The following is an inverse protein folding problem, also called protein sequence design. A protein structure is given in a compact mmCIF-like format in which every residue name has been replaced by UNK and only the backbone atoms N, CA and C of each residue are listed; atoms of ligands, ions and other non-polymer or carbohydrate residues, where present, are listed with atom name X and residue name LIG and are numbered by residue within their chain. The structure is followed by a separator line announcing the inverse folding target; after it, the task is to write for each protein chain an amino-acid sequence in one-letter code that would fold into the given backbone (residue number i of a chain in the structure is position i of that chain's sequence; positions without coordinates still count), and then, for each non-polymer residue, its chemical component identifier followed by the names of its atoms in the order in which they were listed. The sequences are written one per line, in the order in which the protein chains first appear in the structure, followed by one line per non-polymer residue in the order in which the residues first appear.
data_IF_532674127238
#
_entry.id   IF_532674127238
#
_cell.length_a   1.000
_cell.length_b   1.000
_cell.length_c   1.000
_cell.angle_alpha   90.00
_cell.angle_beta   90.00
_cell.angle_gamma   90.00
#
_symmetry.space_group_name_H-M   'P 1'
#
loop_
_entity.id
_entity.type
_entity.pdbx_description
1 polymer ?
#
# COMPACT_ATOMS: atom_id res chain seq x y z
N UNK A 1 27.05 -16.59 4.92
CA UNK A 1 26.31 -17.12 5.53
C UNK A 1 25.66 -18.49 5.15
N UNK A 2 24.36 -19.03 5.87
CA UNK A 2 23.89 -19.88 5.29
C UNK A 2 22.47 -19.91 5.98
N UNK A 3 21.78 -20.85 5.05
CA UNK A 3 19.97 -20.50 5.02
C UNK A 3 19.32 -21.91 5.47
N UNK A 4 18.54 -22.12 5.95
CA UNK A 4 17.49 -23.28 6.41
C UNK A 4 15.96 -22.84 6.18
N UNK A 5 15.45 -23.67 4.72
CA UNK A 5 14.11 -23.57 4.35
C UNK A 5 13.79 -24.94 4.18
N UNK A 6 12.66 -24.69 3.49
CA UNK A 6 12.01 -25.96 2.93
C UNK A 6 12.01 -26.45 1.35
N UNK A 7 12.59 -25.58 0.97
CA UNK A 7 12.73 -25.46 -0.56
C UNK A 7 14.46 -25.37 -1.39
N UNK A 8 15.49 -25.76 -0.03
CA UNK A 8 16.70 -26.46 0.16
C UNK A 8 16.53 -27.52 -0.70
N UNK A 9 17.45 -28.13 -1.38
CA UNK A 9 17.92 -29.56 -1.19
C UNK A 9 18.40 -30.23 -0.13
N UNK A 10 18.13 -32.03 0.14
CA UNK A 10 18.39 -32.23 1.58
C UNK A 10 19.90 -32.17 1.98
N UNK A 11 20.54 -31.96 0.54
CA UNK A 11 22.14 -31.58 0.86
C UNK A 11 22.80 -31.01 1.20
N UNK A 12 22.08 -29.49 0.81
CA UNK A 12 22.43 -28.27 1.22
C UNK A 12 21.97 -27.95 2.51
N UNK A 13 20.73 -28.68 2.88
CA UNK A 13 20.12 -28.17 4.37
C UNK A 13 21.77 -29.51 5.25
N UNK A 14 21.75 -29.94 4.93
CA UNK A 14 23.05 -31.25 5.73
C UNK A 14 23.98 -30.43 6.10
N UNK A 15 24.68 -29.90 4.59
CA UNK A 15 26.01 -28.79 5.14
C UNK A 15 25.37 -27.69 5.87
N UNK A 16 24.52 -27.14 5.79
CA UNK A 16 24.55 -25.54 6.35
C UNK A 16 24.27 -26.18 7.63
N UNK A 17 23.61 -27.91 8.50
CA UNK A 17 23.61 -28.02 9.48
C UNK A 17 25.35 -28.37 9.80
N UNK A 18 25.99 -28.86 9.28
CA UNK A 18 27.49 -28.97 9.57
C UNK A 18 28.01 -27.49 9.98
N UNK A 19 27.41 -26.75 9.18
CA UNK A 19 28.83 -25.44 9.23
C UNK A 19 28.10 -24.84 10.64
N UNK A 20 26.98 -24.94 10.68
CA UNK A 20 26.04 -24.50 12.16
C UNK A 20 26.74 -25.14 13.06
N UNK A 21 27.29 -26.51 13.59
CA UNK A 21 27.51 -27.13 14.37
C UNK A 21 28.90 -27.10 14.55
N UNK A 22 29.74 -27.13 13.45
CA UNK A 22 31.34 -26.71 13.50
C UNK A 22 31.26 -25.01 13.64
N UNK A 23 30.00 -23.99 14.11
CA UNK A 23 29.95 -22.75 14.46
C UNK A 23 31.01 -21.70 12.92
N UNK A 24 30.64 -22.16 11.89
CA UNK A 24 31.33 -21.71 10.79
C UNK A 24 30.39 -20.98 10.25
N UNK A 25 28.96 -20.62 10.80
CA UNK A 25 28.02 -19.35 10.42
C UNK A 25 28.41 -18.17 10.85
N UNK A 26 28.53 -16.83 10.49
CA UNK A 26 28.01 -15.83 11.26
C UNK A 26 26.63 -15.40 11.11
N UNK A 27 25.98 -15.79 10.15
CA UNK A 27 24.80 -15.04 9.64
C UNK A 27 23.95 -16.34 9.19
N UNK A 28 22.73 -16.61 9.57
CA UNK A 28 21.72 -17.76 9.37
C UNK A 28 20.55 -16.72 8.97
N UNK A 29 20.26 -16.89 7.46
CA UNK A 29 18.61 -17.05 7.21
C UNK A 29 17.79 -18.45 7.57
N UNK A 30 16.40 -17.98 8.12
CA UNK A 30 16.02 -19.23 8.73
C UNK A 30 14.12 -18.88 8.16
N UNK A 31 13.75 -19.83 7.48
CA UNK A 31 12.24 -19.34 7.39
C UNK A 31 11.50 -19.52 8.58
N UNK A 32 10.47 -19.10 8.57
CA UNK A 32 9.50 -18.92 9.97
C UNK A 32 8.92 -20.23 9.98
N UNK A 33 8.40 -21.22 9.04
CA UNK A 33 7.88 -22.25 9.19
C UNK A 33 8.93 -23.17 9.55
N UNK A 34 10.25 -23.40 9.48
CA UNK A 34 11.74 -23.86 9.57
C UNK A 34 12.19 -23.30 11.12
N UNK A 35 12.03 -22.15 11.59
CA UNK A 35 12.13 -22.08 12.94
C UNK A 35 11.19 -22.14 13.87
N UNK A 36 10.37 -22.96 13.69
CA UNK A 36 8.72 -23.49 14.19
C UNK A 36 9.05 -24.70 14.98
N UNK A 37 9.80 -25.46 14.31
CA UNK A 37 10.43 -26.59 14.85
C UNK A 37 11.16 -27.03 15.92
N UNK A 38 10.49 -27.89 16.36
CA UNK A 38 11.40 -27.73 18.19
C UNK A 38 13.11 -28.31 18.17
N UNK A 39 13.46 -29.29 16.72
CA UNK A 39 14.80 -29.77 16.33
C UNK A 39 15.26 -28.32 16.28
N UNK A 40 14.80 -27.18 15.19
CA UNK A 40 15.43 -26.18 14.92
C UNK A 40 15.46 -25.21 16.11
N UNK A 41 14.61 -24.79 17.17
CA UNK A 41 14.85 -24.52 18.30
C UNK A 41 15.89 -24.70 18.95
N UNK A 42 15.83 -25.94 19.31
CA UNK A 42 16.81 -27.01 20.32
C UNK A 42 18.09 -26.41 19.43
N UNK A 43 18.45 -26.48 18.66
CA UNK A 43 20.15 -26.89 18.32
C UNK A 43 20.29 -25.46 17.80
N UNK A 44 19.39 -24.01 17.73
CA UNK A 44 19.95 -22.80 17.33
C UNK A 44 20.13 -22.05 19.31
N UNK A 45 19.28 -22.63 19.94
CA UNK A 45 19.53 -22.35 21.58
C UNK A 45 20.84 -22.75 21.55
N UNK A 46 21.45 -24.10 21.59
CA UNK A 46 22.60 -24.52 21.99
C UNK A 46 23.76 -23.43 21.51
N UNK A 47 23.71 -22.83 20.11
CA UNK A 47 24.25 -22.20 19.69
C UNK A 47 24.69 -20.63 20.31
N UNK A 48 23.63 -20.08 20.81
CA UNK A 48 23.16 -19.00 21.59
C UNK A 48 23.34 -17.73 20.83
N UNK A 49 22.57 -17.64 20.12
CA UNK A 49 22.91 -16.46 19.00
C UNK A 49 23.10 -15.06 20.05
N UNK A 50 23.39 -14.38 19.45
CA UNK A 50 23.50 -13.03 19.57
C UNK A 50 22.69 -11.84 19.34
N UNK A 51 21.74 -11.88 18.19
CA UNK A 51 21.16 -11.43 17.62
C UNK A 51 19.87 -11.82 16.74
N UNK A 52 18.82 -11.26 16.76
CA UNK A 52 17.77 -12.00 16.08
C UNK A 52 17.12 -11.01 15.21
N UNK A 53 17.43 -11.00 13.59
CA UNK A 53 16.56 -9.62 12.97
C UNK A 53 15.57 -10.55 12.41
N UNK A 54 14.66 -9.67 12.95
CA UNK A 54 13.43 -10.08 12.25
C UNK A 54 12.97 -9.57 10.76
N UNK A 55 12.90 -9.57 9.63
CA UNK A 55 12.52 -9.54 8.67
C UNK A 55 10.83 -9.40 8.47
N UNK A 56 10.43 -8.48 7.55
CA UNK A 56 9.00 -8.56 7.31
C UNK A 56 8.13 -8.77 8.70
N UNK A 57 8.54 -7.86 9.52
CA UNK A 57 8.10 -7.99 11.07
C UNK A 57 6.25 -7.81 11.45
N UNK A 58 5.79 -7.10 9.88
CA UNK A 58 4.42 -6.99 10.12
C UNK A 58 3.76 -7.91 10.03
N UNK A 59 4.14 -9.17 9.03
CA UNK A 59 3.73 -10.52 9.00
C UNK A 59 3.14 -10.95 10.75
N UNK A 60 3.50 -10.57 11.62
CA UNK A 60 3.09 -11.17 13.10
C UNK A 60 2.01 -10.83 13.38
N UNK A 61 0.94 -9.49 12.73
CA UNK A 61 -0.10 -9.01 13.11
C UNK A 61 -0.80 -9.36 12.45
N UNK A 62 -1.76 -10.39 13.26
CA UNK A 62 -3.28 -9.99 12.14
C UNK A 62 -3.89 -9.16 11.61
N UNK A 63 -3.86 -7.82 11.97
CA UNK A 63 -3.55 -6.76 11.45
C UNK A 63 -2.69 -6.51 10.22
N UNK A 64 -1.80 -7.37 10.09
CA UNK A 64 -1.08 -6.99 8.79
C UNK A 64 -1.63 -7.75 7.90
N UNK A 65 -0.89 -6.86 6.76
CA UNK A 65 -2.06 -7.20 5.51
C UNK A 65 -1.36 -8.91 4.96
N UNK A 66 0.09 -9.52 5.47
CA UNK A 66 0.46 -10.63 5.28
C UNK A 66 0.57 -11.17 6.33
N UNK A 67 -0.52 -10.99 7.69
CA UNK A 67 -0.46 -12.44 9.00
C UNK A 67 0.27 -13.75 8.58
N UNK A 68 0.94 -14.13 9.16
CA UNK A 68 1.58 -15.48 9.34
C UNK A 68 1.83 -16.07 10.65
N UNK A 69 1.22 -17.18 11.08
CA UNK A 69 1.19 -17.97 12.45
C UNK A 69 2.22 -18.13 13.05
N UNK A 70 3.34 -18.59 11.60
CA UNK A 70 4.45 -18.94 12.47
C UNK A 70 5.12 -17.75 12.95
N UNK A 71 5.17 -16.08 12.49
CA UNK A 71 5.74 -15.53 12.87
C UNK A 71 5.33 -15.42 13.84
N UNK A 72 3.82 -15.12 14.43
CA UNK A 72 3.54 -14.48 16.11
C UNK A 72 4.41 -15.64 16.93
N UNK A 73 4.44 -17.04 16.77
CA UNK A 73 5.51 -17.77 17.44
C UNK A 73 7.02 -16.74 18.07
N UNK A 74 7.71 -16.32 17.25
CA UNK A 74 8.76 -16.04 16.89
C UNK A 74 9.26 -15.04 18.80
N UNK A 75 8.97 -14.35 18.97
CA UNK A 75 8.61 -14.25 20.05
C UNK A 75 9.34 -14.37 21.42
N UNK A 76 8.45 -15.92 21.33
CA UNK A 76 8.43 -17.14 22.43
C UNK A 76 9.85 -18.02 22.20
N UNK A 77 9.80 -18.10 20.96
CA UNK A 77 11.19 -18.49 20.63
C UNK A 77 12.39 -18.03 21.09
N UNK A 78 12.40 -16.38 21.22
CA UNK A 78 13.31 -15.99 21.20
C UNK A 78 13.94 -16.14 22.93
N UNK A 79 12.98 -16.20 23.62
CA UNK A 79 12.90 -16.51 25.00
C UNK A 79 13.70 -17.85 25.18
N UNK A 80 13.15 -18.73 24.25
CA UNK A 80 14.29 -20.20 24.57
C UNK A 80 15.68 -19.81 24.08
N UNK A 81 15.87 -18.91 23.54
CA UNK A 81 17.67 -18.39 23.11
C UNK A 81 18.02 -17.55 23.84
N UNK A 82 17.75 -17.41 25.11
CA UNK A 82 18.09 -16.48 26.38
C UNK A 82 17.59 -15.07 26.25
N UNK A 83 16.80 -14.80 24.86
CA UNK A 83 16.67 -13.33 24.87
C UNK A 83 17.58 -12.04 24.25
N UNK A 84 18.20 -12.98 22.96
CA UNK A 84 18.85 -12.23 22.20
C UNK A 84 18.71 -10.45 22.35
N UNK A 85 19.33 -10.14 21.42
CA UNK A 85 19.24 -8.62 21.28
C UNK A 85 17.88 -8.81 19.69
N UNK A 86 16.96 -8.01 19.86
CA UNK A 86 16.28 -8.06 18.98
C UNK A 86 16.19 -7.18 18.01
N UNK A 87 16.37 -7.32 16.61
CA UNK A 87 15.68 -5.79 15.72
C UNK A 87 14.84 -6.70 15.24
N UNK A 88 13.78 -5.91 14.66
CA UNK A 88 12.61 -6.29 13.58
C UNK A 88 12.11 -4.73 12.83
N UNK A 89 12.80 -5.02 11.50
CA UNK A 89 12.38 -4.56 10.29
C UNK A 89 11.01 -5.23 9.42
N UNK A 90 10.16 -3.29 8.89
CA UNK A 90 9.48 -3.56 7.70
C UNK A 90 9.53 -2.43 6.97
N UNK A 91 9.08 -2.47 5.55
CA UNK A 91 8.87 -1.61 5.13
C UNK A 91 7.39 -0.77 5.59
N UNK A 92 6.10 -1.41 5.58
CA UNK A 92 5.02 -1.13 6.38
C UNK A 92 4.31 -1.55 7.32
N UNK A 93 4.57 -0.80 8.36
CA UNK A 93 3.17 -0.73 9.66
C UNK A 93 2.45 0.33 9.84
N UNK A 94 1.01 0.55 9.99
CA UNK A 94 0.68 1.41 10.84
C UNK A 94 0.65 1.11 12.37
N UNK A 95 0.09 2.08 12.82
CA UNK A 95 0.09 2.40 14.10
C UNK A 95 -0.08 0.94 15.04
N UNK A 96 -0.89 0.85 14.64
CA UNK A 96 -1.03 -0.74 15.67
C UNK A 96 -0.62 -1.59 14.86
N UNK A 97 -0.31 -1.87 13.90
CA UNK A 97 1.13 -2.96 13.42
C UNK A 97 2.29 -2.61 14.22
N UNK A 98 2.84 -1.55 14.43
CA UNK A 98 3.79 -1.67 15.96
C UNK A 98 3.28 -1.72 16.39
N UNK A 99 2.43 -1.01 17.01
CA UNK A 99 1.97 -2.20 18.69
C UNK A 99 2.06 -3.43 19.06
N UNK A 100 1.31 -4.32 17.65
CA UNK A 100 1.70 -5.26 17.65
C UNK A 100 3.36 -6.10 17.22
N UNK A 101 3.92 -5.81 16.81
CA UNK A 101 5.30 -6.06 16.44
C UNK A 101 6.08 -5.32 17.68
N UNK A 102 5.84 -4.89 18.44
CA UNK A 102 6.43 -4.30 19.84
C UNK A 102 6.45 -5.22 20.86
N UNK A 103 4.61 -5.83 21.13
CA UNK A 103 4.10 -6.39 22.20
C UNK A 103 4.16 -8.08 21.53
N UNK A 104 4.37 -8.54 20.48
CA UNK A 104 4.31 -9.86 19.94
C UNK A 104 5.96 -10.37 19.93
N UNK A 105 6.97 -9.23 19.60
CA UNK A 105 8.09 -10.08 19.10
C UNK A 105 9.36 -9.81 20.24
N UNK A 106 9.05 -8.69 21.36
CA UNK A 106 9.71 -8.14 21.96
C UNK A 106 9.43 -8.63 23.77
N UNK A 107 10.65 -8.74 24.14
CA UNK A 107 10.52 -9.08 26.08
C UNK A 107 10.43 -7.34 26.85
N UNK A 108 10.93 -6.68 26.23
CA UNK A 108 11.42 -5.36 26.45
C UNK A 108 11.00 -4.38 25.39
N UNK A 109 10.19 -3.20 25.72
CA UNK A 109 9.52 -1.97 24.95
C UNK A 109 10.81 -1.46 24.59
N UNK A 110 10.76 -1.98 22.69
CA UNK A 110 11.77 -1.36 21.90
C UNK A 110 11.95 -0.16 21.28
N UNK A 111 13.49 0.21 20.97
CA UNK A 111 13.44 1.60 20.47
C UNK A 111 12.49 1.67 19.02
N UNK A 112 11.59 2.54 19.17
CA UNK A 112 11.21 2.49 17.50
C UNK A 112 11.68 3.43 16.65
N UNK A 113 12.01 3.43 15.26
CA UNK A 113 12.44 3.99 14.49
C UNK A 113 11.75 4.34 12.68
N UNK A 114 10.98 5.43 13.20
CA UNK A 114 9.85 5.63 11.85
C UNK A 114 10.53 6.17 10.58
N UNK A 115 11.00 6.18 9.60
CA UNK A 115 10.96 6.73 8.42
C UNK A 115 10.02 6.98 7.95
N UNK A 116 9.93 8.56 7.15
CA UNK A 116 9.07 9.00 6.20
C UNK A 116 8.42 7.97 5.43
N UNK A 117 7.04 8.02 5.32
CA UNK A 117 6.04 7.25 4.09
C UNK A 117 6.13 8.17 2.61
N UNK A 118 6.63 8.87 2.86
CA UNK A 118 6.14 9.96 1.42
C UNK A 118 7.42 9.57 0.11
N UNK A 119 6.74 8.90 -0.63
CA UNK A 119 7.29 8.98 -2.49
C UNK A 119 6.92 10.02 -2.86
N UNK A 120 7.58 11.17 -3.03
CA UNK A 120 6.69 12.44 -3.94
C UNK A 120 6.95 12.13 -5.21
N UNK A 121 7.84 11.29 -5.23
CA UNK A 121 8.09 11.02 -7.40
C UNK A 121 6.96 10.10 -7.50
N UNK A 122 5.94 9.69 -6.65
CA UNK A 122 4.77 8.81 -7.46
C UNK A 122 3.44 9.43 -7.18
N UNK A 123 3.27 10.04 -8.49
CA UNK A 123 1.49 10.60 -8.66
C UNK A 123 0.93 9.48 -8.59
N UNK A 124 -0.24 9.57 -7.91
CA UNK A 124 -1.25 8.59 -7.70
C UNK A 124 -2.43 9.12 -8.06
N UNK A 125 -3.48 8.43 -9.00
CA UNK A 125 -4.81 8.73 -9.29
C UNK A 125 -5.40 7.36 -9.35
N UNK A 126 -6.79 8.06 -9.06
CA UNK A 126 -7.87 6.34 -8.46
C UNK A 126 -8.93 6.66 -9.73
N UNK A 127 -9.83 5.81 -10.39
CA UNK A 127 -10.13 5.86 -11.56
C UNK A 127 -11.26 4.67 -11.63
N UNK A 128 -12.74 4.90 -12.17
CA UNK A 128 -13.71 4.31 -12.21
C UNK A 128 -13.06 3.31 -13.47
N UNK A 129 -13.46 1.83 -13.12
CA UNK A 129 -12.80 1.06 -14.34
C UNK A 129 -14.30 0.87 -15.28
N UNK A 130 -13.89 0.97 -16.30
CA UNK A 130 -15.34 0.61 -17.76
C UNK A 130 -14.89 -0.65 -18.02
N UNK A 131 -13.50 -0.91 -18.63
CA UNK A 131 -13.11 -2.18 -19.42
C UNK A 131 -11.47 -2.31 -19.00
N UNK A 132 -11.17 -3.66 -18.35
CA UNK A 132 -9.80 -3.48 -18.07
C UNK A 132 -8.82 -3.38 -18.87
N UNK A 133 -8.96 -4.13 -20.01
CA UNK A 133 -8.11 -4.35 -20.94
C UNK A 133 -7.53 -2.70 -21.63
N UNK A 134 -9.09 -2.17 -21.80
CA UNK A 134 -8.49 -0.76 -22.75
C UNK A 134 -8.20 0.37 -21.34
N UNK A 135 -9.02 0.31 -20.40
CA UNK A 135 -8.24 1.42 -19.45
C UNK A 135 -6.59 0.99 -18.82
N UNK A 136 -6.73 -0.06 -18.63
CA UNK A 136 -5.08 -0.59 -18.33
C UNK A 136 -3.88 -0.34 -19.95
N UNK A 137 -4.30 -0.85 -21.40
CA UNK A 137 -3.76 0.18 -22.18
C UNK A 137 -3.98 1.57 -22.16
N UNK A 138 -4.61 1.97 -21.91
CA UNK A 138 -4.79 3.51 -22.20
C UNK A 138 -3.16 4.26 -20.42
N UNK A 139 -3.20 3.36 -19.99
CA UNK A 139 -2.00 3.57 -19.02
C UNK A 139 -0.74 3.51 -19.25
N UNK A 140 -0.48 2.34 -20.33
CA UNK A 140 0.53 1.39 -20.86
C UNK A 140 0.71 2.38 -21.59
N UNK A 141 -0.11 2.59 -22.55
CA UNK A 141 -0.26 4.25 -23.79
C UNK A 141 0.99 4.97 -23.17
N UNK A 142 0.25 6.04 -22.12
CA UNK A 142 0.59 7.11 -21.48
C UNK A 142 2.38 6.74 -21.07
N UNK A 143 2.78 5.33 -21.01
CA UNK A 143 3.94 5.53 -20.54
C UNK A 143 4.63 4.22 -21.62
N UNK A 144 4.49 4.91 -22.91
CA UNK A 144 5.11 3.76 -24.00
C UNK A 144 6.59 3.75 -23.86
N UNK A 145 6.84 2.71 -24.50
CA UNK A 145 9.03 2.37 -23.76
C UNK A 145 9.23 2.13 -22.35
N UNK A 146 8.15 2.12 -21.73
CA UNK A 146 8.39 2.29 -20.40
C UNK A 146 7.82 0.78 -19.46
N UNK A 147 8.93 0.27 -18.16
CA UNK A 147 8.70 -0.81 -17.36
C UNK A 147 7.17 -0.33 -16.90
N UNK A 148 6.72 -1.23 -16.20
CA UNK A 148 5.08 -1.24 -15.48
C UNK A 148 4.89 -2.52 -15.04
N UNK A 149 3.91 -2.36 -14.21
CA UNK A 149 3.20 -3.67 -13.32
C UNK A 149 2.16 -3.18 -12.86
N UNK A 150 1.41 -4.31 -13.31
CA UNK A 150 -0.05 -4.53 -13.65
C UNK A 150 -0.33 -5.24 -12.79
N UNK A 151 -1.44 -4.89 -11.48
CA UNK A 151 -2.17 -5.87 -10.81
C UNK A 151 -3.36 -6.31 -10.77
N UNK A 152 -3.36 -7.59 -10.55
CA UNK A 152 -4.99 -8.38 -11.18
C UNK A 152 -5.53 -9.03 -9.85
N UNK A 153 -6.81 -9.35 -9.49
CA UNK A 153 -7.60 -9.74 -8.40
C UNK A 153 -7.35 -11.40 -8.54
N UNK A 154 -7.07 -12.08 -9.92
CA UNK A 154 -6.74 -13.33 -9.88
C UNK A 154 -5.75 -14.19 -11.22
N UNK A 155 -5.61 -15.43 -11.02
CA UNK A 155 -5.02 -15.75 -12.18
C UNK A 155 -5.24 -15.60 -13.07
N UNK A 156 -6.75 -15.73 -13.90
CA UNK A 156 -7.28 -16.43 -14.62
C UNK A 156 -7.23 -14.42 -15.73
N UNK A 157 -7.46 -13.77 -14.58
CA UNK A 157 -7.42 -12.19 -15.06
C UNK A 157 -6.22 -12.12 -15.42
N UNK A 158 -4.94 -12.43 -15.26
CA UNK A 158 -3.81 -12.21 -15.15
C UNK A 158 -3.34 -12.84 -16.58
N UNK A 159 -3.57 -13.90 -16.80
CA UNK A 159 -3.45 -14.63 -17.94
C UNK A 159 -4.03 -14.30 -19.46
N UNK A 160 -5.49 -13.73 -18.52
CA UNK A 160 -6.09 -13.14 -19.64
C UNK A 160 -5.67 -12.09 -20.23
N UNK A 161 -5.25 -10.84 -19.10
CA UNK A 161 -4.89 -9.63 -19.66
C UNK A 161 -3.41 -9.27 -20.04
N UNK A 162 -2.39 -10.33 -19.87
CA UNK A 162 -1.05 -10.61 -20.66
C UNK A 162 -2.00 -11.00 -22.06
N UNK A 163 -2.04 -11.70 -21.78
CA UNK A 163 -2.07 -12.28 -23.29
C UNK A 163 -2.83 -10.99 -24.53
N UNK A 164 -4.52 -10.75 -23.40
CA UNK A 164 -4.76 -9.77 -24.41
C UNK A 164 -3.84 -8.06 -25.29
N UNK A 165 -2.76 -7.96 -23.97
CA UNK A 165 -1.75 -7.10 -24.15
C UNK A 165 -0.78 -7.52 -25.44
N UNK A 166 -0.22 -8.72 -25.15
CA UNK A 166 0.92 -9.62 -25.76
C UNK A 166 0.12 -9.24 -27.38
N UNK A 167 -1.26 -9.82 -27.91
CA UNK A 167 -1.78 -9.43 -28.85
C UNK A 167 -1.91 -8.26 -29.33
N UNK A 168 -1.81 -7.22 -28.98
CA UNK A 168 -1.84 -5.72 -28.88
C UNK A 168 -0.53 -5.34 -29.07
N UNK A 169 0.79 -5.85 -29.31
CA UNK A 169 1.97 -5.78 -29.13
C UNK A 169 2.54 -4.92 -27.93
N UNK A 170 2.47 -5.20 -26.51
CA UNK A 170 2.95 -4.72 -25.62
C UNK A 170 3.75 -6.34 -25.28
N UNK A 171 5.16 -5.75 -24.28
CA UNK A 171 5.44 -7.10 -24.03
C UNK A 171 5.09 -7.16 -22.44
N UNK A 172 4.27 -8.25 -22.67
CA UNK A 172 3.56 -8.53 -21.33
C UNK A 172 3.38 -9.89 -20.74
N UNK A 173 3.90 -9.90 -19.35
CA UNK A 173 4.65 -10.85 -19.17
C UNK A 173 3.72 -11.39 -17.73
N UNK A 174 3.25 -12.68 -17.75
CA UNK A 174 1.85 -13.49 -16.95
C UNK A 174 2.33 -13.55 -15.33
N UNK A 175 2.34 -13.20 -14.18
CA UNK A 175 3.28 -13.70 -12.90
C UNK A 175 1.95 -14.02 -12.04
N UNK A 176 2.12 -15.25 -11.56
CA UNK A 176 1.49 -15.77 -10.35
C UNK A 176 1.79 -16.85 -9.66
N UNK A 177 1.05 -17.40 -8.38
CA UNK A 177 2.10 -18.52 -7.61
C UNK A 177 1.34 -19.91 -8.89
N UNK A 178 0.00 -19.82 -9.82
CA UNK A 178 0.21 -21.14 -10.44
C UNK A 178 1.06 -21.68 -11.82
N UNK A 179 1.94 -20.25 -11.75
CA UNK A 179 3.32 -20.77 -12.84
C UNK A 179 3.88 -21.67 -12.25
N UNK A 180 4.11 -22.23 -12.97
CA UNK A 180 5.40 -23.34 -12.71
C UNK A 180 6.76 -22.51 -12.13
N UNK A 181 7.92 -22.90 -11.50
CA UNK A 181 8.91 -22.54 -11.26
C UNK A 181 9.82 -21.66 -12.07
N UNK A 182 10.10 -22.56 -13.48
CA UNK A 182 10.66 -22.18 -14.38
C UNK A 182 10.07 -20.75 -15.09
N UNK A 183 8.96 -21.14 -15.54
CA UNK A 183 7.95 -19.45 -16.29
C UNK A 183 8.38 -18.66 -15.11
N UNK A 184 8.39 -18.48 -14.03
CA UNK A 184 8.29 -17.62 -13.31
C UNK A 184 9.36 -16.90 -13.20
N UNK A 185 10.44 -17.65 -13.08
CA UNK A 185 11.90 -16.84 -13.22
C UNK A 185 12.37 -16.73 -14.66
N UNK A 186 11.97 -17.64 -15.41
CA UNK A 186 11.84 -16.72 -16.93
C UNK A 186 11.74 -15.56 -16.88
N UNK A 187 10.27 -14.82 -16.90
CA UNK A 187 9.37 -14.15 -16.98
C UNK A 187 9.87 -12.73 -15.80
N UNK A 188 10.22 -13.09 -14.41
CA UNK A 188 11.20 -12.20 -13.66
C UNK A 188 12.22 -11.74 -14.21
N UNK A 189 13.13 -12.88 -14.91
CA UNK A 189 14.46 -12.53 -15.58
C UNK A 189 14.19 -11.49 -16.84
N UNK A 190 13.12 -12.04 -17.83
CA UNK A 190 12.97 -11.16 -18.43
C UNK A 190 12.41 -9.65 -18.08
N UNK A 191 11.21 -9.65 -17.32
CA UNK A 191 11.04 -8.04 -16.86
C UNK A 191 12.26 -7.28 -16.21
N UNK A 192 13.61 -7.64 -15.38
CA UNK A 192 14.63 -7.32 -15.16
C UNK A 192 15.30 -6.76 -15.98
N UNK A 193 15.11 -7.56 -17.46
CA UNK A 193 16.28 -7.38 -18.59
C UNK A 193 15.74 -6.18 -19.16
N UNK A 194 14.42 -5.97 -19.57
CA UNK A 194 14.13 -5.18 -20.05
C UNK A 194 13.69 -3.76 -19.88
N UNK A 195 13.72 -2.79 -20.48
CA UNK A 195 13.06 -1.19 -20.02
C UNK A 195 11.45 -1.11 -20.18
N UNK A 196 11.36 -1.82 -21.44
CA UNK A 196 9.75 -1.59 -22.02
C UNK A 196 8.71 -2.82 -21.56
N UNK A 197 9.12 -3.76 -20.20
CA UNK A 197 7.88 -4.57 -19.93
C UNK A 197 7.31 -4.34 -19.27
N UNK A 198 6.35 -4.93 -19.23
CA UNK A 198 5.15 -5.13 -18.41
C UNK A 198 4.80 -6.13 -17.60
N UNK A 199 4.90 -6.21 -16.30
CA UNK A 199 4.33 -7.47 -15.73
C UNK A 199 3.03 -7.28 -15.07
N UNK A 200 2.11 -8.71 -15.54
CA UNK A 200 0.99 -8.46 -15.11
C UNK A 200 0.95 -9.35 -14.43
N UNK A 201 0.66 -8.87 -13.01
CA UNK A 201 0.59 -10.25 -11.91
C UNK A 201 -0.36 -10.05 -10.88
N UNK A 202 -0.67 -11.13 -10.44
CA UNK A 202 -1.59 -11.32 -8.47
C UNK A 202 -0.22 -10.36 -7.72
N UNK A 203 -1.12 -10.54 -6.65
CA UNK A 203 -0.07 -9.98 -5.10
C UNK A 203 1.20 -10.73 -5.06
N UNK A 204 0.82 -11.92 -5.56
CA UNK A 204 2.56 -13.10 -5.45
C UNK A 204 3.45 -12.11 -6.26
N UNK A 205 3.23 -11.52 -7.40
CA UNK A 205 4.44 -10.84 -7.53
C UNK A 205 5.14 -9.58 -6.63
N UNK A 206 5.34 -10.23 -5.25
CA UNK A 206 5.61 -8.83 -4.33
C UNK A 206 6.78 -9.00 -3.25
N UNK A 207 7.41 -10.29 -3.01
CA UNK A 207 8.60 -9.92 -2.55
C UNK A 207 10.02 -9.78 -3.24
N UNK A 208 10.88 -9.33 -3.25
CA UNK A 208 12.12 -9.45 -3.82
C UNK A 208 12.56 -8.89 -4.95
N UNK A 209 11.66 -8.16 -5.46
CA UNK A 209 11.74 -8.05 -6.98
C UNK A 209 12.55 -6.07 -7.08
N UNK A 210 13.65 -6.36 -7.30
CA UNK A 210 14.74 -5.05 -7.52
C UNK A 210 14.59 -4.12 -9.00
N UNK A 211 14.07 -3.94 -9.43
CA UNK A 211 13.27 -2.84 -10.52
C UNK A 211 13.79 -1.66 -10.18
N UNK A 212 14.38 -0.97 -10.24
CA UNK A 212 14.64 0.66 -10.25
C UNK A 212 13.56 1.79 -11.26
N UNK A 213 13.72 1.28 -11.86
CA UNK A 213 13.40 1.78 -13.16
C UNK A 213 11.78 1.68 -13.44
N UNK A 214 10.85 1.10 -12.72
CA UNK A 214 9.38 0.78 -12.99
C UNK A 214 8.70 2.33 -12.77
N UNK A 215 8.21 2.86 -14.01
CA UNK A 215 7.66 4.02 -14.24
C UNK A 215 5.91 4.33 -14.15
N UNK A 216 5.65 2.97 -14.20
CA UNK A 216 4.29 2.93 -13.53
C UNK A 216 4.04 1.76 -12.63
N UNK A 217 2.72 1.72 -11.80
CA UNK A 217 2.15 0.25 -11.10
C UNK A 217 0.38 0.60 -11.29
N UNK A 218 -0.14 -0.02 -12.26
CA UNK A 218 -1.40 -0.50 -12.31
C UNK A 218 -2.21 -1.56 -11.55
N UNK A 219 -2.99 -0.52 -10.30
CA UNK A 219 -4.59 -1.81 -10.34
C UNK A 219 -5.35 -2.27 -10.82
N UNK A 220 -5.74 -3.26 -11.75
CA UNK A 220 -7.14 -3.29 -12.02
C UNK A 220 -8.29 -3.71 -11.49
N UNK A 221 -7.70 -3.87 -10.34
CA UNK A 221 -8.31 -4.31 -9.23
C UNK A 221 -8.05 -3.84 -7.99
N UNK A 222 -8.57 -2.81 -7.09
CA UNK A 222 -8.29 -2.19 -6.65
C UNK A 222 -8.14 -2.99 -4.72
N UNK A 223 -6.69 -2.89 -4.07
CA UNK A 223 -6.38 -4.04 -3.10
C UNK A 223 -7.20 -4.39 -1.98
N UNK A 224 -6.97 -4.65 -1.17
CA UNK A 224 -8.06 -5.15 -0.29
C UNK A 224 -7.33 -3.84 1.18
N UNK A 225 -6.43 -3.17 1.36
CA UNK A 225 -6.02 -2.51 2.29
C UNK A 225 -5.06 -1.35 1.52
N UNK A 226 -4.92 -0.43 2.64
CA UNK A 226 -3.83 0.49 2.51
C UNK A 226 -2.85 0.21 2.23
N UNK A 227 -2.19 -0.64 3.15
CA UNK A 227 -1.10 -1.21 2.91
C UNK A 227 -0.60 -2.15 2.02
N UNK A 228 -1.03 -3.08 1.34
CA UNK A 228 -0.95 -3.98 0.60
C UNK A 228 -0.55 -3.10 -0.57
N UNK A 229 -1.74 -1.98 -0.99
CA UNK A 229 -2.06 -0.72 -1.86
C UNK A 229 -0.13 -0.11 -1.93
N UNK A 230 0.11 0.86 -0.93
CA UNK A 230 1.52 1.26 -0.38
C UNK A 230 2.52 0.20 -0.81
N UNK A 231 2.72 -0.99 -0.52
CA UNK A 231 3.92 -1.61 -0.76
C UNK A 231 4.16 -2.05 -2.19
N UNK A 232 2.92 -2.15 -2.87
CA UNK A 232 2.60 -2.50 -4.57
C UNK A 232 3.22 -1.15 -5.04
N UNK A 233 2.36 0.09 -4.93
CA UNK A 233 3.07 1.40 -5.58
C UNK A 233 4.61 1.79 -5.42
N UNK A 234 4.76 1.16 -3.97
CA UNK A 234 6.10 1.56 -3.91
C UNK A 234 7.38 0.98 -4.60
N UNK A 235 6.80 -0.01 -5.39
CA UNK A 235 7.64 -0.81 -6.48
C UNK A 235 7.92 0.45 -7.52
N UNK A 236 6.86 1.99 -7.72
CA UNK A 236 7.51 2.78 -8.84
C UNK A 236 8.26 3.62 -8.52
N UNK A 237 9.44 4.16 -9.02
CA UNK A 237 10.25 4.75 -9.15
C UNK A 237 11.56 4.69 -8.10
N UNK A 238 11.76 3.67 -7.73
CA UNK A 238 12.96 3.64 -7.06
C UNK A 238 14.12 4.27 -7.08
N UNK A 239 14.53 4.57 -8.37
CA UNK A 239 15.39 5.58 -8.29
C UNK A 239 14.89 6.93 -8.43
N UNK A 240 14.02 7.53 -7.70
CA UNK A 240 13.39 8.55 -7.55
C UNK A 240 12.94 9.73 -8.75
N UNK A 241 12.80 9.05 -10.04
CA UNK A 241 12.45 9.79 -11.01
C UNK A 241 10.89 9.66 -10.77
N UNK A 242 10.20 10.59 -11.39
CA UNK A 242 8.81 10.27 -11.59
C UNK A 242 7.95 9.14 -12.12
N UNK A 243 7.22 8.77 -11.28
CA UNK A 243 6.50 7.54 -11.49
C UNK A 243 5.03 7.41 -11.22
N UNK A 244 3.90 6.93 -12.07
CA UNK A 244 2.68 6.86 -11.83
C UNK A 244 2.26 6.05 -11.41
N UNK A 245 1.37 5.78 -10.49
CA UNK A 245 0.29 4.90 -9.34
C UNK A 245 -1.29 5.14 -9.71
N UNK A 246 -1.84 4.17 -10.53
CA UNK A 246 -3.10 4.18 -11.48
C UNK A 246 -4.03 3.18 -10.59
N UNK A 247 -5.05 3.31 -9.57
CA UNK A 247 -5.46 2.30 -9.65
C UNK A 247 -7.45 2.10 -10.13
N UNK A 248 -7.68 1.14 -10.52
CA UNK A 248 -9.21 1.14 -11.33
C UNK A 248 -10.00 0.07 -9.96
N UNK A 249 -11.25 1.00 -9.83
CA UNK A 249 -12.14 0.91 -8.87
C UNK A 249 -13.45 0.48 -9.88
N UNK A 250 -13.74 -1.31 -9.76
CA UNK A 250 -14.91 -2.00 -10.48
C UNK A 250 -16.00 -0.71 -10.01
N UNK A 251 -17.35 -0.96 -10.97
CA UNK A 251 -18.39 -0.32 -10.21
C UNK A 251 -19.40 -0.57 -9.41
N UNK A 252 -19.32 -2.56 -9.15
CA UNK A 252 -19.76 -2.88 -7.61
C UNK A 252 -18.63 -2.56 -6.67
N UNK A 253 -17.51 -2.27 -6.64
CA UNK A 253 -16.54 -1.80 -5.55
C UNK A 253 -16.59 -0.24 -4.98
N UNK A 254 -16.95 0.03 -6.14
CA UNK A 254 -17.38 1.89 -6.14
C UNK A 254 -18.32 1.78 -5.56
N UNK A 255 -19.19 1.29 -5.49
CA UNK A 255 -21.04 1.16 -5.21
C UNK A 255 -21.57 0.50 -3.95
N UNK A 256 -20.28 -0.65 -3.48
CA UNK A 256 -20.58 -1.52 -2.04
C UNK A 256 -19.49 -1.39 -1.24
N UNK A 257 -18.37 -0.14 -1.08
CA UNK A 257 -17.36 0.10 -0.22
C UNK A 257 -18.39 0.90 0.73
N UNK A 258 -19.06 0.64 1.58
CA UNK A 258 -19.86 0.95 2.70
C UNK A 258 -20.99 -0.17 2.95
N UNK A 259 -21.08 -1.23 2.54
CA UNK A 259 -22.04 -2.45 2.68
C UNK A 259 -21.41 -3.47 2.78
N UNK A 260 -20.58 -3.72 4.14
CA UNK A 260 -20.11 -5.28 4.33
C UNK A 260 -21.06 -6.22 3.79
N UNK A 261 -21.25 -7.34 2.85
CA UNK A 261 -21.69 -8.09 2.57
C UNK A 261 -21.09 -9.54 3.20
N UNK A 262 -21.88 -10.09 4.09
CA UNK A 262 -21.75 -11.38 4.42
C UNK A 262 -20.90 -11.59 5.98
N UNK A 263 -21.35 -12.62 6.78
CA UNK A 263 -21.46 -13.22 8.31
C UNK A 263 -19.73 -13.27 8.02
N UNK A 264 -19.10 -12.88 9.41
CA UNK A 264 -17.74 -13.51 10.52
C UNK A 264 -16.69 -13.22 9.57
N UNK A 265 -16.68 -12.42 9.34
CA UNK A 265 -15.07 -11.22 8.44
C UNK A 265 -14.86 -10.77 9.74
N UNK A 266 -13.85 -10.66 10.80
CA UNK A 266 -13.14 -10.22 11.46
C UNK A 266 -13.35 -8.66 11.87
N UNK A 267 -13.61 -8.44 12.45
CA UNK A 267 -13.65 -6.23 12.62
C UNK A 267 -12.52 -6.05 11.89
N UNK A 268 -11.31 -6.34 11.91
CA UNK A 268 -10.13 -6.06 11.20
C UNK A 268 -10.47 -5.84 9.80
N UNK A 269 -11.12 -7.08 8.69
CA UNK A 269 -10.93 -6.86 7.71
C UNK A 269 -11.84 -5.86 6.75
N UNK A 270 -12.92 -5.43 7.89
CA UNK A 270 -14.08 -4.68 7.52
C UNK A 270 -13.34 -3.44 7.59
N UNK A 271 -12.48 -2.81 9.12
CA UNK A 271 -11.78 -1.74 9.03
C UNK A 271 -10.79 -0.90 7.59
N UNK A 272 -10.24 -2.81 7.38
CA UNK A 272 -9.27 -2.14 6.13
C UNK A 272 -9.83 -2.15 4.42
N UNK A 273 -11.13 -2.78 4.17
CA UNK A 273 -11.92 -2.59 3.19
C UNK A 273 -12.33 -1.42 3.18
N UNK A 274 -13.06 -0.57 4.56
CA UNK A 274 -13.44 0.77 4.88
C UNK A 274 -12.28 1.88 4.28
N UNK A 275 -11.19 1.01 4.97
CA UNK A 275 -10.26 2.13 5.00
C UNK A 275 -9.57 2.84 3.45
N UNK A 276 -9.40 1.30 2.54
CA UNK A 276 -8.90 1.45 0.99
C UNK A 276 -10.61 1.82 0.26
N UNK A 277 -11.39 1.75 0.72
CA UNK A 277 -12.68 2.38 0.00
C UNK A 277 -13.02 3.42 -0.06
N UNK A 278 -12.55 4.29 1.02
CA UNK A 278 -12.74 5.93 1.93
C UNK A 278 -11.47 6.54 0.64
N UNK A 279 -10.50 5.80 0.73
CA UNK A 279 -9.35 6.28 0.12
C UNK A 279 -9.72 6.20 -1.47
N UNK A 280 -10.45 5.53 -1.96
CA UNK A 280 -11.01 5.44 -3.44
C UNK A 280 -11.99 6.34 -3.77
N UNK A 281 -12.62 6.46 -3.09
CA UNK A 281 -13.76 7.76 -3.12
C UNK A 281 -14.11 8.88 -2.62
N UNK A 282 -12.70 9.28 -1.48
CA UNK A 282 -12.31 10.18 -0.87
C UNK A 282 -11.85 11.65 -1.79
N UNK A 283 -12.42 12.52 -1.66
CA UNK A 283 -12.15 13.90 -1.91
C UNK A 283 -11.03 14.58 -1.77
N UNK A 284 -10.20 13.65 -0.74
CA UNK A 284 -9.32 14.18 0.29
C UNK A 284 -7.47 13.75 -0.91
N UNK A 285 -6.50 14.77 -0.69
CA UNK A 285 -5.37 14.54 -1.31
C UNK A 285 -4.95 13.13 -0.93
N UNK A 286 -4.94 11.95 -2.10
CA UNK A 286 -4.90 10.46 -2.20
C UNK A 286 -3.36 10.14 -0.81
N UNK A 287 -2.07 11.12 -1.59
CA UNK A 287 -1.32 11.07 -0.44
C UNK A 287 -1.26 11.63 0.99
N UNK A 288 -2.04 12.30 1.09
CA UNK A 288 -1.89 12.55 2.76
C UNK A 288 -3.56 11.49 3.08
N UNK A 289 -4.22 10.85 2.47
CA UNK A 289 -5.22 10.03 3.41
C UNK A 289 -4.39 8.76 3.19
N UNK A 290 -3.06 8.05 2.17
CA UNK A 290 -2.00 7.07 2.56
C UNK A 290 -1.26 7.35 3.84
N UNK A 291 -0.69 8.37 3.67
CA UNK A 291 0.37 8.84 4.70
C UNK A 291 -0.71 9.05 6.15
N UNK A 292 -1.53 9.59 6.28
CA UNK A 292 -2.54 9.80 7.74
C UNK A 292 -2.61 8.27 8.38
N UNK A 293 -3.11 7.34 7.35
CA UNK A 293 -3.44 5.75 7.69
C UNK A 293 -2.21 5.11 8.38
N UNK A 294 -1.13 5.20 7.76
CA UNK A 294 0.07 4.97 8.15
C UNK A 294 0.59 5.57 9.16
N UNK A 295 0.00 6.81 10.00
CA UNK A 295 0.50 7.42 11.18
C UNK A 295 1.70 8.34 10.96
N UNK A 296 1.48 8.91 9.73
CA UNK A 296 2.12 10.13 9.14
C UNK A 296 1.38 11.56 8.99
N UNK A 297 1.64 12.49 9.34
CA UNK A 297 0.56 14.13 9.07
C UNK A 297 1.60 14.36 8.19
N UNK A 298 0.20 14.52 7.27
CA UNK A 298 1.30 15.42 5.50
C UNK A 298 0.44 16.28 5.28
N UNK A 299 0.97 17.42 4.70
CA UNK A 299 0.52 18.24 3.64
C UNK A 299 -0.33 17.68 2.50
N UNK A 300 -0.63 18.58 1.62
CA UNK A 300 -1.50 17.76 0.47
C UNK A 300 -0.59 17.99 -0.94
N UNK A 301 -0.32 17.06 -1.60
CA UNK A 301 1.03 16.64 -2.35
C UNK A 301 1.00 17.21 -3.61
N UNK A 302 -0.13 18.04 -4.10
CA UNK A 302 0.10 18.60 -4.99
C UNK A 302 -0.08 17.93 -6.33
N UNK A 303 0.10 16.74 -6.73
CA UNK A 303 0.34 15.93 -7.75
C UNK A 303 -0.50 15.04 -7.89
N UNK A 304 -1.38 14.55 -6.85
CA UNK A 304 -2.40 13.59 -7.24
C UNK A 304 -3.43 13.67 -7.76
N UNK A 305 -4.60 13.09 -8.41
CA UNK A 305 -5.61 13.08 -9.21
C UNK A 305 -6.60 14.60 -8.64
N UNK A 306 -6.63 14.37 -7.03
CA UNK A 306 -7.62 14.72 -6.65
C UNK A 306 -7.15 16.67 -6.18
N UNK A 307 -5.57 16.67 -6.43
CA UNK A 307 -5.30 17.50 -6.21
C UNK A 307 -4.88 18.38 -7.31
N UNK A 308 -5.10 17.76 -8.47
CA UNK A 308 -4.96 18.24 -9.87
C UNK A 308 -6.48 18.75 -9.88
N UNK A 309 -7.34 17.87 -9.84
CA UNK A 309 -9.35 18.19 -9.99
C UNK A 309 -9.62 20.00 -9.24
N UNK A 310 -8.94 19.97 -7.90
CA UNK A 310 -8.98 21.06 -6.87
C UNK A 310 -8.65 22.33 -7.95
N UNK A 311 -7.34 21.99 -8.84
CA UNK A 311 -6.09 23.43 -9.00
C UNK A 311 -7.24 23.60 -10.48
N UNK A 312 -8.03 22.50 -10.77
CA UNK A 312 -8.81 23.04 -12.34
C UNK A 312 -10.01 24.00 -12.00
N UNK A 313 -11.15 23.61 -10.60
CA UNK A 313 -11.96 23.97 -10.68
C UNK A 313 -11.33 25.97 -10.23
N UNK A 314 -10.00 25.62 -9.69
CA UNK A 314 -9.94 27.34 -8.70
C UNK A 314 -9.74 27.88 -10.41
N UNK A 315 -9.43 27.53 -11.37
CA UNK A 315 -9.23 28.75 -12.73
C UNK A 315 -10.15 28.29 -13.63
N UNK A 316 -11.39 27.74 -13.33
CA UNK A 316 -12.61 28.68 -13.94
C UNK A 316 -13.03 29.82 -13.65
N UNK A 317 -13.40 30.62 -14.70
CA UNK A 317 -13.35 32.55 -14.08
C UNK A 317 -14.51 32.42 -13.79
N UNK A 318 -15.52 31.26 -13.87
CA UNK A 318 -17.60 31.42 -13.07
C UNK A 318 -16.87 30.74 -11.60
N UNK A 319 -16.52 30.41 -11.06
CA UNK A 319 -15.90 29.98 -9.78
C UNK A 319 -14.98 31.12 -9.12
N UNK A 320 -14.38 31.83 -9.89
CA UNK A 320 -13.72 33.16 -9.43
C UNK A 320 -15.07 34.37 -9.02
N UNK A 321 -15.88 34.13 -9.87
CA UNK A 321 -17.24 35.07 -10.58
C UNK A 321 -18.13 34.89 -9.01
N UNK A 322 -17.99 33.34 -8.96
CA UNK A 322 -19.27 33.06 -7.66
C UNK A 322 -18.36 33.34 -6.14
N UNK A 323 -17.33 33.46 -6.26
CA UNK A 323 -16.27 33.31 -5.07
C UNK A 323 -16.44 34.78 -4.68
N UNK A 324 -16.07 35.94 -6.02
CA UNK A 324 -16.24 37.10 -5.67
C UNK A 324 -17.48 38.34 -5.90
N UNK A 325 -18.59 37.31 -6.03
CA UNK A 325 -19.99 37.64 -5.77
C UNK A 325 -20.83 37.26 -4.32
N UNK A 326 -19.79 36.14 -3.99
CA UNK A 326 -20.43 36.11 -2.46
C UNK A 326 -19.72 36.89 -1.65
N UNK A 327 -18.77 37.25 -1.92
CA UNK A 327 -17.80 38.11 -1.10
C UNK A 327 -17.92 39.84 -1.03
N UNK A 328 -18.89 39.98 -2.44
CA UNK A 328 -18.97 41.18 -2.56
C UNK A 328 -20.79 41.49 -1.68
N UNK A 329 -21.24 40.25 -2.22
CA UNK A 329 -22.95 40.31 -1.37
C UNK A 329 -22.53 40.69 0.10
N UNK A 330 -21.79 39.75 0.85
CA UNK A 330 -21.42 39.75 2.45
C UNK A 330 -20.45 41.50 2.68
N UNK A 331 -20.07 41.85 1.73
CA UNK A 331 -19.68 42.98 2.29
C UNK A 331 -20.80 43.96 2.00
N UNK A 332 -21.73 44.29 0.70
CA UNK A 332 -22.63 44.76 0.50
C UNK A 332 -23.78 44.57 1.64
N UNK A 333 -24.05 43.74 1.92
CA UNK A 333 -25.02 43.17 3.25
C UNK A 333 -24.58 44.14 4.81
N UNK A 334 -23.09 43.95 4.96
CA UNK A 334 -22.42 44.57 5.91
C UNK A 334 -22.53 46.14 6.24
N UNK A 335 -22.64 46.88 4.69
CA UNK A 335 -22.37 48.27 4.66
C UNK A 335 -23.97 48.82 4.32
N UNK A 336 -25.09 47.88 3.88
CA UNK A 336 -26.46 48.78 3.99
C UNK A 336 -27.23 47.71 4.90
N UNK A 337 -27.10 47.77 6.21
CA UNK A 337 -28.19 47.11 7.42
C UNK A 337 -29.18 46.82 6.72
N UNK A 338 -29.57 46.05 7.14
CA UNK A 338 -31.04 46.09 7.14
C UNK A 338 -32.28 46.07 6.24
N UNK A 339 -32.14 45.79 5.22
CA UNK A 339 -33.19 45.35 4.04
C UNK A 339 -32.71 44.38 3.05
N UNK A 340 -33.75 43.10 3.03
CA UNK A 340 -33.49 42.52 2.07
C UNK A 340 -33.63 42.78 0.57
N UNK A 341 -32.89 41.98 -0.17
CA UNK A 341 -33.02 42.83 -1.71
C UNK A 341 -32.85 40.91 -1.88
N UNK A 342 -34.29 40.85 -2.21
CA UNK A 342 -34.87 39.03 -2.54
C UNK A 342 -34.31 39.60 -4.37
N UNK A 343 -33.24 38.95 -4.61
CA UNK A 343 -32.61 37.76 -5.52
C UNK A 343 -33.26 37.00 -6.40
N UNK A 344 -33.94 36.58 -7.70
CA UNK A 344 -34.85 35.19 -8.09
C UNK A 344 -33.56 34.38 -7.68
N UNK A 345 -33.92 33.43 -6.71
CA UNK A 345 -33.63 31.67 -6.89
C UNK A 345 -33.84 31.38 -8.24
N UNK A 346 -32.66 30.98 -9.13
CA UNK A 346 -32.64 30.07 -10.19
C UNK A 346 -32.46 28.84 -9.60
N UNK A 347 -33.91 27.89 -9.94
CA UNK A 347 -34.21 26.30 -9.36
C UNK A 347 -33.17 25.85 -10.02
N UNK A 348 -31.89 25.04 -10.09
CA UNK A 348 -31.49 23.93 -9.82
C UNK A 348 -30.34 23.57 -8.51
N UNK A 349 -30.74 23.35 -7.41
CA UNK A 349 -29.91 23.19 -6.27
C UNK A 349 -30.47 21.38 -5.95
N UNK A 350 -29.31 20.61 -6.13
CA UNK A 350 -29.48 19.22 -5.80
C UNK A 350 -28.57 19.08 -4.01
N UNK A 351 -29.70 18.83 -3.35
CA UNK A 351 -28.71 18.51 -2.09
C UNK A 351 -28.05 17.90 -1.55
N UNK A 352 -26.81 17.71 -1.58
CA UNK A 352 -25.22 17.15 -1.16
C UNK A 352 -24.41 17.87 -0.65
N UNK A 353 -24.22 18.92 -0.23
CA UNK A 353 -22.51 19.42 0.08
C UNK A 353 -23.30 20.96 1.09
N UNK A 354 -23.50 20.45 2.54
CA UNK A 354 -24.12 21.07 3.46
C UNK A 354 -23.75 20.25 4.50
N UNK A 355 -22.61 20.17 4.79
CA UNK A 355 -21.95 20.18 6.22
C UNK A 355 -20.35 19.91 6.24
N UNK A 356 -20.07 20.87 6.21
CA UNK A 356 -18.28 21.49 6.63
C UNK A 356 -18.18 23.05 6.63
N UNK A 357 -18.31 23.30 8.16
CA UNK A 357 -18.07 24.37 8.18
C UNK A 357 -18.96 24.91 9.89
N UNK A 358 -18.44 24.23 10.77
CA UNK A 358 -18.75 24.65 12.45
C UNK A 358 -17.26 23.70 12.64
N UNK A 359 -16.29 25.03 13.12
CA UNK A 359 -15.21 24.59 13.46
C UNK A 359 -15.30 25.90 14.23
N UNK A 360 -14.68 25.54 15.95
CA UNK A 360 -14.79 26.49 17.04
C UNK A 360 -13.12 27.39 16.68
N UNK A 361 -13.91 28.32 16.68
CA UNK A 361 -12.99 29.47 17.24
C UNK A 361 -13.31 29.52 19.06
N UNK A 362 -12.03 29.10 19.87
CA UNK A 362 -12.26 29.41 21.11
C UNK A 362 -11.32 30.79 21.58
N UNK A 363 -12.14 32.05 21.64
CA UNK A 363 -11.84 32.92 22.90
C UNK A 363 -12.15 33.37 24.38
N UNK A 364 -11.57 33.84 25.22
CA UNK A 364 -11.57 34.27 26.45
C UNK A 364 -12.50 35.46 26.63
N UNK A 365 -13.40 35.47 27.39
CA UNK A 365 -13.73 36.74 28.18
C UNK A 365 -14.28 36.44 29.67
N UNK A 366 -13.28 36.68 30.43
CA UNK A 366 -14.07 36.74 31.96
C UNK A 366 -15.32 37.40 32.29
N UNK A 367 -15.41 37.32 33.57
CA UNK A 367 -16.36 38.06 34.65
C UNK A 367 -17.42 37.99 34.70
N UNK A 368 -18.74 37.35 35.47
CA UNK A 368 -18.56 37.13 36.88
C UNK A 368 -19.24 35.79 37.15
#
# INVERSE_FOLDING_TARGET
AGALNSGNEPEDNATTLAMIEARKIKLLYVAPERLALDETIDMLARMKPRLLAIDEAHCVSRWGHDFRPDYARIGEIAKRFGAPQTIAVTATAAPRTRDDIARLLFHRGPRLFVHSFARPNIAISVRRRRHALSDVAGVIRAHRGESGIVYCGSRAATDQLARALADNGVAALPYHAGLDAATRSANQDEFLARSDSVMVATIAFGMGIDKKDVRFVCHADLPHSIEAYYQEIGRAGRDGLPAEAVAFVSRSAWMAHGAAEGDLASDARADELAAIGDFARGFDCRWRTVLRYLGEDAKACGACDNCRRRLMWLRKPQALARATRAAFVHRVSHLFGGRAIEAEADEDISPQIAHVARGDDGDNALTV
#
